data_IF_443413676281
#
_entry.id   IF_443413676281
#
_cell.length_a   1.000
_cell.length_b   1.000
_cell.length_c   1.000
_cell.angle_alpha   90.00
_cell.angle_beta   90.00
_cell.angle_gamma   90.00
#
_symmetry.space_group_name_H-M   'P 1'
#
loop_
_entity.id
_entity.type
_entity.pdbx_description
1 polymer ?
#
# COMPACT_ATOMS: atom_id res chain seq x y z
N UNK A 1 24.48 19.60 12.93
CA UNK A 1 23.25 19.43 13.94
C UNK A 1 22.17 20.73 12.75
N UNK A 2 21.85 20.60 11.92
CA UNK A 2 21.06 21.77 11.42
C UNK A 2 19.55 21.00 11.22
N UNK A 3 19.09 21.70 12.12
CA UNK A 3 17.54 21.86 12.10
C UNK A 3 16.71 22.11 10.99
N UNK A 4 16.35 21.49 9.67
CA UNK A 4 15.58 21.62 8.61
C UNK A 4 14.21 22.37 9.44
N UNK A 5 14.44 23.97 8.94
CA UNK A 5 13.01 24.33 8.59
C UNK A 5 12.04 23.75 8.11
N UNK A 6 11.09 22.69 8.38
CA UNK A 6 9.78 22.13 7.98
C UNK A 6 8.88 23.56 7.76
N UNK A 7 8.87 23.86 6.24
CA UNK A 7 8.16 24.08 5.89
C UNK A 7 6.58 23.54 6.11
N UNK A 8 5.67 24.60 6.53
CA UNK A 8 4.22 24.06 6.94
C UNK A 8 4.04 23.44 5.38
N UNK A 9 3.88 23.73 4.32
CA UNK A 9 3.70 23.56 2.53
C UNK A 9 4.65 22.00 2.87
N UNK A 10 5.90 21.76 3.66
CA UNK A 10 6.66 20.68 2.89
C UNK A 10 5.75 19.64 3.87
N UNK A 11 5.31 19.50 4.65
CA UNK A 11 4.37 18.62 5.69
C UNK A 11 3.80 18.34 4.93
N UNK A 12 2.77 19.61 4.57
CA UNK A 12 1.48 18.93 3.62
C UNK A 12 1.70 18.25 2.61
N UNK A 13 2.97 18.33 1.65
CA UNK A 13 3.11 17.77 0.43
C UNK A 13 3.40 16.46 0.51
N UNK A 14 4.18 16.13 1.65
CA UNK A 14 4.40 15.19 2.25
C UNK A 14 3.50 14.01 2.16
N UNK A 15 2.56 14.80 3.27
CA UNK A 15 1.21 13.86 3.48
C UNK A 15 0.17 13.37 2.28
N UNK A 16 0.18 14.56 1.62
CA UNK A 16 -0.70 14.50 0.18
C UNK A 16 0.32 13.00 -0.57
N UNK A 17 1.46 13.40 -0.61
CA UNK A 17 2.21 11.99 -1.76
C UNK A 17 2.11 10.93 -0.98
N UNK A 18 2.20 10.74 0.25
CA UNK A 18 2.40 9.49 1.43
C UNK A 18 0.94 8.51 0.94
N UNK A 19 -0.69 9.91 0.81
CA UNK A 19 -1.72 9.05 0.71
C UNK A 19 -1.71 9.07 -0.54
N UNK A 20 -1.05 9.17 -1.84
CA UNK A 20 -1.57 9.27 -2.88
C UNK A 20 -0.78 7.62 -2.82
N UNK A 21 0.45 7.32 -2.83
CA UNK A 21 1.52 6.09 -2.65
C UNK A 21 0.29 5.02 -1.67
N UNK A 22 0.55 5.32 -0.61
CA UNK A 22 -0.39 4.38 0.20
C UNK A 22 -1.91 3.73 0.02
N UNK A 23 -2.80 4.57 -1.57
CA UNK A 23 -3.56 4.50 -1.45
C UNK A 23 -5.32 4.36 -1.15
N UNK A 24 -5.10 5.34 -0.02
CA UNK A 24 -5.86 5.78 1.20
C UNK A 24 -7.43 5.97 1.11
N UNK A 25 -7.73 6.27 -0.96
CA UNK A 25 -9.03 5.85 -0.96
C UNK A 25 -9.31 4.79 -1.11
N UNK A 26 -8.47 3.82 -1.67
CA UNK A 26 -8.67 2.68 -1.69
C UNK A 26 -9.33 1.96 -1.09
N UNK A 27 -7.87 2.10 0.14
CA UNK A 27 -8.04 1.52 1.97
C UNK A 27 -9.43 1.99 2.58
N UNK A 28 -9.85 3.51 2.57
CA UNK A 28 -11.15 3.55 2.80
C UNK A 28 -12.46 3.36 2.17
N UNK A 29 -12.18 3.03 1.16
CA UNK A 29 -13.52 2.03 0.29
C UNK A 29 -13.49 0.81 0.70
N UNK A 30 -12.49 0.01 1.30
CA UNK A 30 -12.79 -1.30 2.29
C UNK A 30 -13.22 -0.92 3.08
N UNK A 31 -12.57 -0.65 3.83
CA UNK A 31 -13.59 -0.62 5.49
C UNK A 31 -14.46 0.58 5.67
N UNK A 32 -14.87 1.05 4.21
CA UNK A 32 -16.80 1.77 4.63
C UNK A 32 -17.74 0.33 3.67
N UNK A 33 -17.13 -0.33 3.17
CA UNK A 33 -17.65 -1.77 2.59
C UNK A 33 -17.89 -2.92 4.08
N UNK A 34 -16.63 -3.03 4.57
CA UNK A 34 -17.22 -3.59 5.52
C UNK A 34 -17.77 -3.07 6.96
N UNK A 35 -17.63 -2.18 6.98
CA UNK A 35 -18.20 -0.81 8.22
C UNK A 35 -19.94 -1.25 7.81
N UNK A 36 -20.27 -0.99 6.85
CA UNK A 36 -21.72 -1.08 5.95
C UNK A 36 -22.12 -2.81 5.98
N UNK A 37 -21.44 -3.69 5.77
CA UNK A 37 -21.67 -5.06 5.98
C UNK A 37 -21.97 -5.19 7.81
N UNK A 38 -20.88 -4.52 8.42
CA UNK A 38 -21.24 -5.21 9.35
C UNK A 38 -22.44 -4.48 10.65
N UNK A 39 -22.28 -3.07 10.21
CA UNK A 39 -23.95 -2.45 10.60
C UNK A 39 -24.82 -2.70 11.34
N UNK A 40 -25.69 -3.73 10.75
CA UNK A 40 -26.61 -4.48 11.22
C UNK A 40 -26.50 -5.39 12.52
N UNK A 41 -25.40 -6.70 12.27
CA UNK A 41 -24.90 -7.12 13.53
C UNK A 41 -23.91 -6.87 14.01
N UNK A 42 -23.53 -5.40 13.95
CA UNK A 42 -23.21 -4.41 15.04
C UNK A 42 -24.13 -4.00 15.71
N UNK A 43 -24.88 -3.34 15.32
CA UNK A 43 -26.66 -2.74 16.53
C UNK A 43 -26.96 -3.94 17.30
N UNK A 44 -27.21 -5.27 15.99
CA UNK A 44 -28.11 -5.91 17.01
C UNK A 44 -27.24 -6.38 18.59
N UNK A 45 -25.78 -6.44 17.92
CA UNK A 45 -25.06 -7.00 19.26
C UNK A 45 -24.79 -5.70 20.15
N UNK A 46 -25.12 -5.02 19.43
CA UNK A 46 -24.94 -3.54 20.43
C UNK A 46 -26.36 -3.81 21.71
N UNK A 47 -27.79 -3.86 21.34
CA UNK A 47 -28.48 -4.07 21.60
C UNK A 47 -28.65 -5.50 22.72
N UNK A 48 -28.02 -6.58 22.12
CA UNK A 48 -28.25 -7.72 22.87
C UNK A 48 -26.99 -7.72 24.13
N UNK A 49 -25.89 -6.85 23.98
CA UNK A 49 -24.87 -6.53 25.27
C UNK A 49 -25.60 -5.43 25.97
N UNK A 50 -26.45 -4.32 25.37
CA UNK A 50 -27.14 -3.25 26.44
C UNK A 50 -28.25 -3.75 27.26
N UNK A 51 -29.08 -4.93 26.69
CA UNK A 51 -29.88 -5.20 27.33
C UNK A 51 -29.37 -6.30 28.62
N UNK A 52 -28.24 -7.09 28.01
CA UNK A 52 -28.32 -7.82 29.40
C UNK A 52 -26.95 -7.20 30.20
N UNK A 53 -26.45 -6.27 30.17
CA UNK A 53 -26.26 -5.35 30.91
C UNK A 53 -26.89 -3.93 31.92
N UNK A 54 -27.77 -3.58 31.17
CA UNK A 54 -28.40 -2.30 31.43
C UNK A 54 -29.99 -2.44 31.72
N UNK A 55 -30.72 -3.76 31.33
CA UNK A 55 -32.01 -4.25 31.24
C UNK A 55 -32.82 -3.36 29.98
N UNK A 56 -33.89 -4.12 30.04
CA UNK A 56 -34.40 -3.94 28.51
C UNK A 56 -34.67 -2.23 28.39
N UNK A 57 -35.27 -1.61 29.26
CA UNK A 57 -35.66 -0.11 29.61
C UNK A 57 -35.17 1.12 29.08
N UNK A 58 -33.21 0.39 29.94
CA UNK A 58 -32.24 1.73 29.25
C UNK A 58 -31.97 1.34 28.25
N UNK A 59 -31.84 0.22 27.26
CA UNK A 59 -31.50 -0.09 25.93
C UNK A 59 -32.72 0.31 25.17
N UNK A 60 -33.85 0.65 25.27
CA UNK A 60 -35.03 0.96 24.64
C UNK A 60 -34.29 2.54 24.28
N UNK A 61 -34.23 3.18 25.93
CA UNK A 61 -34.10 4.65 25.93
C UNK A 61 -32.01 5.16 25.12
N UNK A 62 -31.34 4.18 25.27
CA UNK A 62 -30.40 3.95 24.62
C UNK A 62 -30.14 4.19 22.93
N UNK A 63 -31.40 3.39 22.47
CA UNK A 63 -31.75 3.58 20.83
C UNK A 63 -32.25 4.72 20.35
N UNK A 64 -33.12 5.07 21.18
CA UNK A 64 -34.49 6.39 21.07
C UNK A 64 -33.30 7.57 20.80
N UNK A 65 -32.27 7.66 21.95
CA UNK A 65 -31.46 8.73 22.33
C UNK A 65 -30.23 8.93 21.26
N UNK A 66 -29.48 7.83 20.88
CA UNK A 66 -28.86 7.79 19.86
C UNK A 66 -29.29 8.02 18.28
N UNK A 67 -31.01 7.91 17.89
CA UNK A 67 -31.76 8.05 16.53
C UNK A 67 -31.51 9.18 16.35
N UNK A 68 -31.09 10.31 17.40
CA UNK A 68 -31.36 12.10 17.16
C UNK A 68 -29.72 12.18 16.75
N UNK A 69 -28.79 11.44 17.19
CA UNK A 69 -27.25 11.63 16.58
C UNK A 69 -26.92 11.13 14.96
N UNK A 70 -28.29 10.09 14.64
CA UNK A 70 -27.68 9.75 12.98
C UNK A 70 -28.95 10.04 12.08
N UNK A 71 -28.15 9.76 10.69
CA UNK A 71 -29.22 11.09 10.11
C UNK A 71 -30.54 9.92 9.47
N UNK A 72 -31.17 10.43 9.35
CA UNK A 72 -32.45 9.91 8.61
C UNK A 72 -32.49 8.48 8.51
N UNK A 73 -31.94 8.08 7.13
CA UNK A 73 -31.76 6.80 6.65
C UNK A 73 -30.31 6.02 7.27
N UNK A 74 -30.05 6.14 8.34
CA UNK A 74 -28.83 5.30 9.66
C UNK A 74 -30.12 5.15 10.80
N UNK A 75 -31.41 6.40 11.10
CA UNK A 75 -32.05 5.68 12.00
C UNK A 75 -32.99 4.76 11.57
N UNK A 76 -33.35 4.89 10.09
CA UNK A 76 -34.30 3.54 10.04
C UNK A 76 -33.95 2.32 9.19
N UNK A 77 -32.32 2.32 9.47
CA UNK A 77 -31.78 0.83 9.07
C UNK A 77 -31.97 0.61 10.52
N UNK A 78 -32.00 0.99 11.69
CA UNK A 78 -31.45 0.77 13.04
C UNK A 78 -32.54 0.24 13.76
N UNK A 79 -33.90 1.09 13.08
CA UNK A 79 -35.18 0.75 13.66
C UNK A 79 -35.29 -0.36 13.11
N UNK A 80 -35.65 -0.77 11.72
CA UNK A 80 -35.97 -1.92 10.68
C UNK A 80 -34.40 -3.14 10.84
N UNK A 81 -33.56 -3.14 11.62
CA UNK A 81 -33.04 -3.75 12.55
C UNK A 81 -33.15 -4.38 13.61
N UNK A 82 -33.34 -3.23 14.51
CA UNK A 82 -33.86 -3.84 16.02
C UNK A 82 -35.62 -4.31 16.18
N UNK A 83 -36.35 -3.91 15.31
CA UNK A 83 -37.84 -4.75 14.92
C UNK A 83 -37.42 -6.02 13.86
N UNK A 84 -36.75 -6.26 13.36
CA UNK A 84 -36.15 -7.86 12.98
C UNK A 84 -35.92 -8.50 13.36
N UNK A 85 -34.85 -8.45 14.64
CA UNK A 85 -34.39 -9.17 15.74
C UNK A 85 -35.44 -9.19 17.04
N UNK A 86 -36.45 -8.72 17.41
CA UNK A 86 -37.20 -8.62 18.19
C UNK A 86 -38.09 -10.64 18.36
N UNK A 87 -38.24 -11.32 17.95
CA UNK A 87 -38.89 -12.50 17.31
C UNK A 87 -38.12 -13.91 17.39
N UNK A 88 -36.52 -14.12 17.67
CA UNK A 88 -35.82 -15.22 17.84
C UNK A 88 -35.00 -15.28 18.55
N UNK A 89 -35.27 -15.35 20.11
CA UNK A 89 -34.96 -16.00 20.84
C UNK A 89 -34.18 -17.61 21.13
N UNK A 90 -34.08 -18.15 19.83
CA UNK A 90 -33.84 -19.61 19.90
C UNK A 90 -32.69 -20.29 19.66
N UNK A 91 -31.32 -19.27 19.08
CA UNK A 91 -29.98 -19.64 19.01
C UNK A 91 -29.07 -18.71 19.53
N UNK A 92 -29.36 -18.07 20.79
CA UNK A 92 -28.55 -17.46 21.29
C UNK A 92 -26.83 -17.62 21.20
N UNK A 93 -26.35 -18.88 21.66
CA UNK A 93 -24.76 -18.57 20.98
C UNK A 93 -24.62 -18.92 19.96
N UNK A 94 -25.00 -19.69 19.22
CA UNK A 94 -24.56 -19.29 17.57
C UNK A 94 -24.88 -18.11 17.16
N UNK A 95 -26.17 -17.94 17.14
CA UNK A 95 -26.54 -16.06 16.57
C UNK A 95 -25.48 -15.14 16.99
N UNK A 96 -25.05 -15.19 18.32
CA UNK A 96 -23.94 -13.97 19.23
C UNK A 96 -22.75 -14.09 18.86
N UNK A 97 -21.84 -15.92 18.21
CA UNK A 97 -21.11 -16.00 17.37
C UNK A 97 -20.98 -15.39 16.02
N UNK A 98 -22.35 -15.69 15.62
CA UNK A 98 -22.67 -15.08 13.95
C UNK A 98 -22.08 -13.56 13.99
N UNK A 99 -22.91 -12.84 14.69
CA UNK A 99 -23.05 -11.30 15.36
C UNK A 99 -21.66 -10.64 15.60
N UNK A 100 -21.43 -11.17 16.34
CA UNK A 100 -19.33 -11.26 16.54
C UNK A 100 -18.51 -11.06 15.61
N UNK A 101 -18.80 -12.47 14.69
CA UNK A 101 -17.91 -12.53 13.29
C UNK A 101 -18.39 -11.81 12.39
N UNK A 102 -19.37 -11.08 12.10
CA UNK A 102 -19.51 -10.12 11.47
C UNK A 102 -19.39 -8.36 11.56
N UNK A 103 -19.69 -8.19 12.90
CA UNK A 103 -18.86 -7.24 13.67
C UNK A 103 -17.57 -7.12 13.77
N UNK A 104 -16.85 -8.02 13.82
CA UNK A 104 -15.14 -8.10 13.22
C UNK A 104 -14.72 -7.65 12.27
N UNK A 105 -15.47 -7.48 11.28
CA UNK A 105 -15.60 -7.57 9.66
C UNK A 105 -14.51 -5.71 10.01
N UNK A 106 -15.37 -5.17 10.07
CA UNK A 106 -15.05 -3.83 10.35
C UNK A 106 -13.04 -3.59 10.46
N UNK A 107 -13.45 -3.90 11.71
CA UNK A 107 -12.29 -3.87 12.66
C UNK A 107 -11.17 -4.73 11.82
N UNK A 108 -11.24 -5.89 10.88
CA UNK A 108 -10.34 -6.28 9.89
C UNK A 108 -10.40 -5.10 8.46
N UNK A 109 -10.82 -4.25 8.25
CA UNK A 109 -10.58 -3.82 7.15
C UNK A 109 -9.36 -2.77 7.79
N UNK A 110 -9.99 -2.00 8.94
CA UNK A 110 -9.19 -1.33 9.98
C UNK A 110 -7.45 -1.54 9.90
N UNK A 111 -7.93 -2.99 10.29
CA UNK A 111 -6.65 -3.49 10.90
C UNK A 111 -5.62 -3.75 9.63
N UNK A 112 -6.11 -3.75 8.31
CA UNK A 112 -5.30 -4.09 7.39
C UNK A 112 -5.04 -2.83 6.56
N UNK A 113 -5.74 -1.92 6.68
CA UNK A 113 -5.47 -0.59 6.17
C UNK A 113 -4.12 0.09 7.05
N UNK A 114 -4.31 0.03 8.08
CA UNK A 114 -3.09 0.50 9.18
C UNK A 114 -1.87 -0.62 9.30
N UNK A 115 -2.26 -1.59 8.91
CA UNK A 115 -0.79 -2.46 8.46
C UNK A 115 -0.26 -2.15 7.21
N UNK A 116 -0.97 -1.86 6.04
CA UNK A 116 -0.43 -1.01 5.11
C UNK A 116 0.21 0.39 4.71
N UNK A 117 -0.57 1.31 5.34
CA UNK A 117 -0.02 2.14 5.74
C UNK A 117 1.07 2.38 6.53
N UNK A 118 1.40 1.57 8.01
CA UNK A 118 2.61 1.98 8.32
C UNK A 118 3.13 0.23 7.87
N UNK A 119 3.47 0.09 6.41
CA UNK A 119 4.35 -1.12 5.95
C UNK A 119 4.35 -1.81 6.43
N UNK A 120 3.69 -2.87 7.63
CA UNK A 120 3.84 -3.90 7.84
C UNK A 120 3.27 -5.27 6.76
N UNK A 121 3.95 -6.36 6.66
CA UNK A 121 3.78 -7.11 5.54
C UNK A 121 3.04 -8.06 6.25
N UNK A 122 2.53 -8.16 7.54
CA UNK A 122 2.01 -9.62 8.20
C UNK A 122 0.40 -8.87 8.30
N UNK A 123 -0.38 -9.46 7.82
CA UNK A 123 -1.77 -9.65 8.71
C UNK A 123 -2.14 -10.09 9.67
N UNK A 124 -2.68 -9.27 10.89
CA UNK A 124 -2.82 -9.76 12.27
C UNK A 124 -3.79 -10.65 11.99
N UNK A 125 -3.01 -12.01 13.11
CA UNK A 125 -3.75 -12.99 13.35
C UNK A 125 -5.38 -12.86 14.31
N UNK A 126 -6.03 -13.93 14.25
CA UNK A 126 -7.52 -13.78 14.92
C UNK A 126 -7.55 -13.41 16.14
N UNK A 127 -6.56 -13.60 17.21
CA UNK A 127 -6.48 -13.00 18.66
C UNK A 127 -6.39 -11.84 18.60
N UNK A 128 -5.36 -11.41 17.97
CA UNK A 128 -5.12 -9.92 17.98
C UNK A 128 -5.46 -9.17 17.47
N UNK A 129 -6.73 -9.37 16.20
CA UNK A 129 -7.92 -8.30 16.06
C UNK A 129 -8.71 -8.30 16.78
N UNK A 130 -9.29 -9.43 18.05
CA UNK A 130 -10.17 -9.39 18.94
C UNK A 130 -9.42 -8.39 19.60
N UNK A 131 -8.20 -8.69 20.43
CA UNK A 131 -7.81 -7.83 21.28
C UNK A 131 -8.07 -6.24 20.30
N UNK A 132 -7.51 -6.03 19.35
CA UNK A 132 -7.64 -4.65 18.78
C UNK A 132 -9.29 -3.91 18.88
N UNK A 133 -10.28 -4.88 18.44
CA UNK A 133 -11.19 -4.45 18.44
C UNK A 133 -11.61 -4.45 19.71
N UNK A 134 -11.52 -4.76 20.76
CA UNK A 134 -11.83 -5.35 22.07
C UNK A 134 -11.08 -3.43 22.75
N UNK A 135 -9.83 -3.11 22.57
CA UNK A 135 -8.56 -2.27 22.97
C UNK A 135 -9.93 -1.09 22.46
N UNK A 136 -10.43 -0.84 21.21
CA UNK A 136 -11.06 0.41 20.70
C UNK A 136 -12.69 0.83 21.22
N UNK A 137 -13.02 -0.99 21.59
CA UNK A 137 -14.19 -0.98 22.16
C UNK A 137 -14.60 -0.19 23.81
N UNK A 138 -13.02 -0.67 24.71
CA UNK A 138 -12.90 -0.45 25.75
C UNK A 138 -12.45 1.56 25.71
N UNK A 139 -11.46 1.36 24.83
CA UNK A 139 -11.12 3.47 24.22
C UNK A 139 -12.58 3.97 24.21
N UNK A 140 -13.41 3.66 23.76
CA UNK A 140 -14.64 4.23 23.19
C UNK A 140 -15.46 4.37 24.05
N UNK A 141 -15.59 3.34 25.20
CA UNK A 141 -16.53 3.64 26.18
C UNK A 141 -15.74 4.57 27.65
N UNK A 142 -14.47 4.19 27.58
CA UNK A 142 -13.64 5.41 28.85
C UNK A 142 -13.87 6.82 28.35
N UNK A 143 -14.17 6.81 26.98
CA UNK A 143 -14.05 8.29 26.42
C UNK A 143 -15.42 8.66 26.79
N UNK A 144 -16.72 8.61 26.55
CA UNK A 144 -17.56 8.14 26.83
C UNK A 144 -17.70 8.25 28.29
N UNK A 145 -17.09 7.43 29.17
CA UNK A 145 -17.39 7.85 30.80
C UNK A 145 -16.69 9.27 31.14
N UNK A 146 -15.73 9.87 30.55
CA UNK A 146 -14.78 10.65 30.94
C UNK A 146 -15.76 11.92 30.41
N UNK A 147 -16.63 11.77 29.41
CA UNK A 147 -17.42 12.96 28.85
C UNK A 147 -18.61 13.36 29.40
N UNK A 148 -18.79 12.01 30.31
CA UNK A 148 -20.32 11.96 31.35
C UNK A 148 -19.83 12.48 32.38
N UNK A 149 -18.12 12.45 33.30
CA UNK A 149 -18.28 12.94 34.26
C UNK A 149 -18.13 14.47 33.90
N UNK A 150 -17.14 14.63 33.65
CA UNK A 150 -17.05 16.34 32.94
C UNK A 150 -18.01 16.78 32.86
N UNK A 151 -19.12 16.52 32.15
CA UNK A 151 -20.33 17.01 31.87
C UNK A 151 -21.36 17.75 33.10
N UNK A 152 -21.24 16.45 33.71
CA UNK A 152 -21.63 16.63 35.54
C UNK A 152 -21.16 17.27 36.14
N UNK A 153 -19.52 17.10 35.90
CA UNK A 153 -18.68 18.46 36.66
C UNK A 153 -18.76 20.12 36.45
N UNK A 154 -19.12 20.10 35.43
CA UNK A 154 -18.95 21.21 34.70
C UNK A 154 -20.86 21.64 35.28
N UNK A 155 -21.67 21.04 35.21
CA UNK A 155 -22.72 20.86 35.19
C UNK A 155 -23.13 21.52 36.64
N UNK A 156 -22.37 20.88 37.52
CA UNK A 156 -22.29 20.96 39.30
C UNK A 156 -21.31 22.48 39.76
N UNK A 157 -20.18 22.79 38.97
CA UNK A 157 -19.75 23.66 39.01
C UNK A 157 -19.97 24.99 38.61
N UNK A 158 -21.57 25.40 38.20
CA UNK A 158 -22.06 26.30 37.75
C UNK A 158 -20.98 27.55 36.84
N UNK A 159 -19.84 26.86 35.75
CA UNK A 159 -18.94 27.20 35.47
C UNK A 159 -19.31 27.85 33.59
N UNK A 160 -20.78 28.52 33.99
CA UNK A 160 -21.42 28.66 32.49
C UNK A 160 -20.74 29.50 31.35
N UNK A 161 -20.14 30.40 31.77
CA UNK A 161 -18.59 31.04 30.82
C UNK A 161 -18.19 30.32 29.99
N UNK A 162 -17.13 29.57 30.98
CA UNK A 162 -16.11 28.38 30.91
C UNK A 162 -16.61 27.39 29.83
N UNK A 163 -18.04 26.89 30.30
CA UNK A 163 -19.13 26.28 29.12
C UNK A 163 -19.31 26.81 27.71
N UNK A 164 -19.46 27.87 27.47
CA UNK A 164 -19.58 28.71 26.44
C UNK A 164 -18.41 28.43 25.03
N UNK A 165 -17.10 28.63 25.71
CA UNK A 165 -15.61 28.65 24.80
C UNK A 165 -15.24 26.85 24.79
N UNK A 166 -15.94 26.26 26.22
CA UNK A 166 -15.19 24.84 26.18
C UNK A 166 -15.58 23.95 25.59
N UNK A 167 -17.42 24.41 24.78
CA UNK A 167 -18.56 23.79 23.91
C UNK A 167 -17.77 23.42 22.70
N UNK A 168 -16.86 24.63 21.60
CA UNK A 168 -16.62 23.98 20.39
C UNK A 168 -15.53 23.25 20.34
N UNK A 169 -14.27 23.12 21.43
CA UNK A 169 -13.80 22.53 21.44
C UNK A 169 -13.67 21.04 22.18
N UNK A 170 -14.74 20.85 23.05
CA UNK A 170 -15.38 19.46 23.87
C UNK A 170 -15.42 18.45 22.86
N UNK A 171 -16.19 18.39 21.40
CA UNK A 171 -16.51 17.56 20.73
C UNK A 171 -15.13 17.02 20.30
N UNK A 172 -14.45 18.07 19.32
CA UNK A 172 -12.77 18.00 18.73
C UNK A 172 -11.44 17.39 19.86
N UNK A 173 -12.03 17.21 21.22
CA UNK A 173 -11.04 16.95 22.41
C UNK A 173 -11.79 15.69 22.73
N UNK A 174 -12.89 15.26 22.41
CA UNK A 174 -13.77 13.76 22.90
C UNK A 174 -13.45 13.02 21.64
N UNK A 175 -13.26 13.39 20.53
CA UNK A 175 -13.01 12.53 19.47
C UNK A 175 -11.62 12.62 18.99
N UNK A 176 -10.51 13.28 19.76
CA UNK A 176 -9.00 13.24 19.90
C UNK A 176 -8.58 12.06 20.62
N UNK A 177 -9.71 12.14 22.06
CA UNK A 177 -9.38 11.28 22.92
C UNK A 177 -10.42 9.84 22.25
N UNK A 178 -10.90 9.66 21.67
CA UNK A 178 -11.52 8.17 20.95
C UNK A 178 -10.38 7.90 20.27
N UNK A 179 -10.10 8.85 18.93
CA UNK A 179 -9.51 8.16 17.98
C UNK A 179 -7.57 8.07 18.38
N UNK A 180 -7.65 8.70 19.66
CA UNK A 180 -5.93 8.35 19.95
C UNK A 180 -5.72 6.79 20.38
N UNK A 181 -6.59 6.37 20.75
CA UNK A 181 -6.23 4.43 21.39
C UNK A 181 -6.31 3.90 20.00
N UNK A 182 -7.08 4.15 19.11
CA UNK A 182 -6.77 3.76 17.77
C UNK A 182 -5.62 4.15 17.23
N UNK A 183 -5.13 5.02 17.18
CA UNK A 183 -3.88 5.29 16.74
C UNK A 183 -2.37 4.59 17.37
N UNK A 184 -2.77 4.50 18.76
CA UNK A 184 -1.43 4.18 19.67
C UNK A 184 -1.38 2.48 19.34
N UNK A 185 -2.86 1.62 19.57
CA UNK A 185 -3.18 0.28 19.39
C UNK A 185 -2.83 -0.44 18.35
N UNK A 186 -3.64 0.12 17.06
CA UNK A 186 -3.33 -0.53 15.76
C UNK A 186 -2.44 -0.32 15.28
N UNK A 187 -1.13 0.89 15.35
CA UNK A 187 -0.08 0.70 14.37
C UNK A 187 1.15 -0.92 14.73
N UNK A 188 1.41 -1.60 13.40
CA UNK A 188 2.37 -2.21 13.48
C UNK A 188 4.15 -1.38 12.94
N UNK A 189 5.28 -1.27 13.17
CA UNK A 189 5.54 -1.03 14.54
C UNK A 189 4.53 -0.29 15.61
N UNK A 190 4.36 0.01 17.18
CA UNK A 190 4.13 0.33 17.76
C UNK A 190 4.65 2.12 17.74
N UNK A 191 3.19 3.02 18.04
CA UNK A 191 3.68 4.38 18.10
C UNK A 191 3.59 4.91 20.01
N UNK A 192 5.01 5.92 20.10
CA UNK A 192 4.58 6.49 21.02
C UNK A 192 3.38 7.45 21.44
N UNK A 193 2.40 7.30 22.74
CA UNK A 193 1.61 7.99 22.36
C UNK A 193 2.04 9.86 21.81
N UNK A 194 3.39 10.26 22.02
CA UNK A 194 3.38 11.90 21.14
C UNK A 194 3.47 11.89 19.74
N UNK A 195 3.67 10.13 18.65
CA UNK A 195 3.75 10.44 17.60
C UNK A 195 2.20 9.99 17.08
N UNK A 196 1.58 9.20 18.20
CA UNK A 196 -0.08 9.11 17.57
C UNK A 196 -1.03 10.41 18.07
N UNK A 197 -0.75 11.68 18.54
CA UNK A 197 -1.53 12.44 19.46
C UNK A 197 -1.63 13.30 18.02
N UNK A 198 -0.58 13.48 16.82
CA UNK A 198 -0.97 14.91 15.78
C UNK A 198 -2.08 14.06 14.65
N UNK A 199 -1.78 12.83 14.96
CA UNK A 199 -3.20 12.29 13.98
C UNK A 199 -4.44 12.48 14.75
N UNK A 200 -4.49 11.72 16.00
CA UNK A 200 -5.46 11.92 16.81
C UNK A 200 -6.21 13.18 16.70
N UNK A 201 -5.37 14.23 16.80
CA UNK A 201 -6.41 15.72 17.01
C UNK A 201 -6.77 15.85 15.32
N UNK A 202 -5.52 15.89 14.09
CA UNK A 202 -6.49 15.47 12.71
C UNK A 202 -7.09 15.16 12.47
N UNK A 203 -7.99 13.97 13.00
CA UNK A 203 -8.87 13.11 12.62
C UNK A 203 -10.07 13.33 13.36
N UNK A 204 -9.94 13.97 14.69
CA UNK A 204 -11.02 14.56 15.27
C UNK A 204 -11.74 15.93 14.68
N UNK A 205 -10.76 17.08 14.30
CA UNK A 205 -10.74 18.63 13.97
C UNK A 205 -11.74 17.99 11.78
N UNK A 206 -11.17 17.33 11.56
CA UNK A 206 -12.06 16.97 10.14
C UNK A 206 -12.82 16.03 10.24
N UNK A 207 -13.44 15.11 11.39
CA UNK A 207 -14.38 14.14 11.02
C UNK A 207 -15.59 15.64 12.04
N UNK A 208 -14.82 16.72 12.65
CA UNK A 208 -16.12 17.93 12.96
C UNK A 208 -16.64 18.32 11.99
N UNK A 209 -15.32 18.75 10.90
CA UNK A 209 -15.86 19.31 9.70
C UNK A 209 -16.68 18.53 8.84
N UNK A 210 -16.67 16.89 8.97
CA UNK A 210 -17.42 16.07 7.86
C UNK A 210 -18.65 16.21 8.64
N UNK A 211 -19.00 15.81 9.52
CA UNK A 211 -20.40 16.03 10.33
C UNK A 211 -21.28 17.33 10.02
N UNK A 212 -20.03 18.59 9.75
CA UNK A 212 -20.51 19.43 9.94
C UNK A 212 -21.23 19.59 8.10
N UNK A 213 -20.31 19.28 7.26
CA UNK A 213 -20.39 19.34 6.14
C UNK A 213 -21.75 18.29 5.65
N UNK A 214 -21.90 17.51 6.47
CA UNK A 214 -22.57 15.79 5.98
C UNK A 214 -23.77 16.16 6.29
N UNK A 215 -24.29 17.24 7.46
CA UNK A 215 -25.55 18.01 8.11
C UNK A 215 -26.22 19.19 7.32
N UNK A 216 -25.15 19.90 6.44
CA UNK A 216 -25.67 20.90 5.55
C UNK A 216 -26.52 19.92 3.90
N UNK A 217 -24.92 19.02 3.85
CA UNK A 217 -25.95 18.04 2.83
C UNK A 217 -27.18 17.50 2.66
N UNK A 218 -27.16 16.60 4.24
CA UNK A 218 -28.40 15.94 4.12
C UNK A 218 -29.74 16.85 4.54
N UNK A 219 -29.95 18.66 4.99
CA UNK A 219 -30.42 19.32 4.62
C UNK A 219 -31.19 19.61 3.46
N UNK A 220 -30.12 19.35 2.74
CA UNK A 220 -30.51 20.00 1.13
C UNK A 220 -30.61 18.78 0.41
N UNK A 221 -30.30 17.16 0.50
CA UNK A 221 -30.91 16.29 0.26
C UNK A 221 -32.28 15.57 0.56
N UNK A 222 -32.72 16.37 1.54
CA UNK A 222 -33.96 15.69 1.63
C UNK A 222 -35.32 16.42 1.31
N UNK A 223 -35.03 17.49 0.13
CA UNK A 223 -36.33 17.56 -0.96
C UNK A 223 -35.99 17.06 -1.75
N UNK A 224 -35.00 16.30 -2.41
CA UNK A 224 -35.33 15.04 -3.37
C UNK A 224 -35.29 13.76 -3.07
N UNK A 225 -36.28 13.69 -2.58
CA UNK A 225 -36.71 11.89 -2.55
C UNK A 225 -36.86 11.12 -3.18
N UNK A 226 -36.47 11.29 -4.41
CA UNK A 226 -36.05 10.41 -5.79
C UNK A 226 -35.82 9.34 -5.75
N UNK A 227 -34.92 8.44 -4.88
CA UNK A 227 -34.28 7.75 -4.88
C UNK A 227 -34.57 6.89 -3.82
N UNK A 228 -35.16 7.18 -2.29
CA UNK A 228 -36.18 6.34 -1.69
C UNK A 228 -34.84 5.52 -1.06
N UNK A 229 -35.11 4.60 -0.09
CA UNK A 229 -33.94 3.44 0.58
C UNK A 229 -32.92 3.51 -0.20
N UNK A 230 -32.75 3.16 -1.89
CA UNK A 230 -31.28 3.24 -2.35
C UNK A 230 -30.58 4.61 -2.39
N UNK A 231 -30.69 5.70 -2.34
CA UNK A 231 -30.62 7.02 -1.91
C UNK A 231 -30.07 7.04 -0.56
N UNK A 232 -30.63 6.49 -0.03
CA UNK A 232 -30.40 6.16 1.57
C UNK A 232 -29.18 5.42 2.09
N UNK A 233 -29.30 4.37 1.30
CA UNK A 233 -27.73 3.88 1.04
C UNK A 233 -26.97 4.16 0.56
N UNK A 234 -27.11 4.46 -0.56
CA UNK A 234 -25.96 5.03 -1.29
C UNK A 234 -24.85 6.53 -0.42
N UNK A 235 -26.15 7.29 0.06
CA UNK A 235 -25.93 8.30 1.24
C UNK A 235 -24.90 7.86 2.40
N UNK A 236 -25.58 6.49 3.01
CA UNK A 236 -24.67 5.90 4.41
C UNK A 236 -23.36 5.47 3.70
N UNK A 237 -23.46 4.91 2.83
CA UNK A 237 -22.06 4.30 2.36
C UNK A 237 -20.68 5.13 2.05
N UNK A 238 -21.65 6.21 1.68
CA UNK A 238 -20.66 7.56 1.14
C UNK A 238 -20.16 8.40 2.43
N UNK A 239 -21.18 8.24 3.20
CA UNK A 239 -20.68 8.81 4.64
C UNK A 239 -19.59 7.88 5.14
N UNK A 240 -19.71 7.00 5.11
CA UNK A 240 -18.68 6.34 5.83
C UNK A 240 -17.20 5.92 5.22
N UNK A 241 -17.11 6.17 3.67
CA UNK A 241 -16.14 6.13 3.07
C UNK A 241 -15.67 7.75 3.50
N UNK A 242 -16.42 8.49 4.03
CA UNK A 242 -15.68 9.97 4.05
C UNK A 242 -14.67 9.70 5.33
N UNK A 243 -16.08 9.11 6.02
CA UNK A 243 -15.18 8.94 7.43
C UNK A 243 -13.87 8.27 7.61
N UNK A 244 -14.02 7.13 6.75
CA UNK A 244 -13.05 6.53 6.75
C UNK A 244 -11.64 7.07 6.46
N UNK A 245 -12.01 7.84 4.82
CA UNK A 245 -10.96 8.80 4.63
C UNK A 245 -10.16 9.35 5.34
N UNK A 246 -11.23 10.17 6.47
CA UNK A 246 -10.63 11.03 7.46
C UNK A 246 -9.62 10.09 8.76
N UNK A 247 -10.00 9.10 8.94
CA UNK A 247 -9.35 7.94 10.14
C UNK A 247 -7.83 7.72 9.16
N UNK A 248 -7.82 7.25 8.18
CA UNK A 248 -6.53 6.84 7.18
C UNK A 248 -5.91 8.00 7.23
N UNK A 249 -6.29 9.13 6.76
CA UNK A 249 -5.74 10.23 6.99
C UNK A 249 -4.71 10.62 7.80
N UNK A 250 -5.40 10.76 9.06
CA UNK A 250 -5.13 10.67 10.47
C UNK A 250 -3.79 9.79 10.55
N UNK A 251 -4.01 8.50 10.52
CA UNK A 251 -2.94 7.65 10.30
C UNK A 251 -1.46 8.27 9.74
N UNK A 252 -1.82 8.66 8.43
CA UNK A 252 -0.38 9.04 7.29
C UNK A 252 0.15 10.38 7.89
N UNK A 253 -0.97 11.47 8.25
CA UNK A 253 -0.25 12.49 9.23
C UNK A 253 0.42 11.56 10.71
N UNK A 254 0.50 10.88 10.89
CA UNK A 254 0.97 9.93 12.14
C UNK A 254 2.48 9.71 11.69
N UNK A 255 2.43 8.82 10.57
CA UNK A 255 3.74 8.08 9.40
C UNK A 255 4.62 9.62 9.38
N UNK A 256 3.92 10.86 8.84
CA UNK A 256 4.53 11.57 8.18
C UNK A 256 5.42 12.16 9.80
N UNK A 257 5.19 12.67 11.08
CA UNK A 257 5.08 13.18 11.85
C UNK A 257 6.26 11.93 13.03
N UNK A 258 5.78 10.67 12.84
CA UNK A 258 6.98 9.29 13.41
C UNK A 258 8.15 9.77 12.56
N UNK A 259 8.47 10.33 11.67
CA UNK A 259 9.39 10.06 10.74
C UNK A 259 9.62 8.77 10.06
N UNK A 260 8.39 8.16 10.08
CA UNK A 260 8.65 7.19 9.46
C UNK A 260 8.40 6.72 8.25
N UNK A 261 8.74 7.84 7.36
CA UNK A 261 8.86 7.66 6.22
C UNK A 261 10.32 7.04 5.76
N UNK A 262 9.77 5.51 5.07
CA UNK A 262 10.76 5.08 4.61
C UNK A 262 11.15 5.69 3.33
N UNK A 263 12.61 6.76 3.12
CA UNK A 263 12.56 6.60 1.80
C UNK A 263 12.38 5.90 1.09
N UNK A 264 11.89 6.51 -0.33
CA UNK A 264 11.77 5.45 -1.34
C UNK A 264 13.12 5.13 -1.98
N UNK A 265 13.56 3.75 -1.91
CA UNK A 265 14.62 2.85 -2.37
C UNK A 265 15.00 3.77 -3.49
N UNK A 266 15.92 4.90 -3.57
CA UNK A 266 16.76 5.71 -4.85
C UNK A 266 17.71 4.84 -4.40
N UNK A 267 17.53 3.63 -5.28
CA UNK A 267 18.75 2.82 -6.21
C UNK A 267 20.11 3.41 -5.29
N UNK A 268 20.25 2.27 -4.15
CA UNK A 268 21.66 2.23 -3.32
C UNK A 268 21.87 1.15 -4.56
N UNK A 269 22.99 1.38 -5.64
CA UNK A 269 24.21 1.04 -6.20
C UNK A 269 24.93 0.02 -5.64
N UNK A 270 24.00 -1.25 -5.71
CA UNK A 270 24.62 -2.57 -5.42
C UNK A 270 26.14 -2.86 -6.05
N UNK A 271 27.05 -2.13 -6.22
CA UNK A 271 28.21 -2.11 -7.24
C UNK A 271 29.61 -2.08 -6.04
N UNK A 272 29.94 -2.78 -5.12
CA UNK A 272 31.42 -2.90 -4.94
C UNK A 272 31.71 -3.48 -3.83
N UNK A 273 31.98 -4.85 -3.56
CA UNK A 273 32.93 -5.43 -3.08
C UNK A 273 33.84 -5.42 -1.80
N UNK A 274 33.82 -6.41 -1.22
CA UNK A 274 34.98 -6.42 0.02
C UNK A 274 34.39 -6.91 1.31
N UNK A 275 34.66 -8.27 1.46
CA UNK A 275 34.18 -9.33 2.58
C UNK A 275 34.84 -8.73 3.87
N UNK A 276 33.72 -9.39 5.07
CA UNK A 276 34.34 -9.71 6.06
C UNK A 276 33.35 -10.37 6.93
N UNK A 277 32.97 -11.52 6.74
CA UNK A 277 32.35 -12.43 7.18
C UNK A 277 32.84 -13.46 7.75
N UNK A 278 33.79 -13.60 9.17
CA UNK A 278 34.80 -14.51 9.53
C UNK A 278 33.82 -15.52 10.15
N UNK A 279 33.92 -16.99 9.81
CA UNK A 279 33.58 -18.04 10.26
C UNK A 279 34.67 -18.81 10.48
N UNK A 280 35.04 -19.44 11.60
CA UNK A 280 36.00 -19.81 12.42
C UNK A 280 35.78 -21.79 12.00
N UNK A 281 36.80 -22.29 11.40
CA UNK A 281 37.37 -23.31 11.59
C UNK A 281 36.54 -24.71 11.64
N UNK A 282 37.33 -25.74 10.39
CA UNK A 282 37.91 -26.52 10.88
C UNK A 282 38.83 -26.94 9.91
N UNK A 283 39.87 -27.83 9.74
CA UNK A 283 40.76 -28.50 8.80
C UNK A 283 40.05 -29.93 8.47
N UNK A 284 40.03 -30.64 7.01
CA UNK A 284 41.69 -31.12 6.55
C UNK A 284 41.48 -31.60 5.45
N UNK A 285 42.28 -31.63 4.35
CA UNK A 285 42.88 -32.69 3.56
C UNK A 285 42.11 -33.40 1.92
N UNK A 286 43.05 -33.45 1.15
CA UNK A 286 43.05 -34.09 0.65
C UNK A 286 42.11 -33.27 -1.22
N UNK A 287 43.34 -33.36 -2.17
CA UNK A 287 43.80 -33.92 -3.18
C UNK A 287 42.74 -33.77 -4.46
N UNK A 288 43.16 -33.56 -5.67
CA UNK A 288 43.86 -33.84 -6.68
C UNK A 288 42.48 -34.49 -7.54
N UNK A 289 41.89 -33.19 -8.71
CA UNK A 289 42.12 -33.43 -10.20
C UNK A 289 41.23 -32.52 -10.92
N UNK A 290 42.12 -32.73 -12.17
CA UNK A 290 41.46 -32.06 -13.36
C UNK A 290 41.14 -31.43 -13.85
N UNK A 291 41.54 -30.10 -14.42
CA UNK A 291 41.47 -29.99 -16.28
C UNK A 291 42.67 -30.26 -17.07
N UNK A 292 43.07 -31.36 -17.50
CA UNK A 292 43.46 -31.70 -18.67
C UNK A 292 42.49 -31.18 -19.60
N UNK A 293 43.22 -30.15 -20.54
CA UNK A 293 42.84 -30.23 -22.53
C UNK A 293 44.41 -29.91 -22.89
N UNK A 294 44.55 -30.32 -24.06
CA UNK A 294 45.68 -31.11 -24.79
C UNK A 294 45.97 -30.33 -26.08
N UNK A 295 46.71 -29.31 -26.49
CA UNK A 295 47.41 -29.77 -27.69
C UNK A 295 48.19 -28.33 -28.08
N UNK A 296 49.85 -28.88 -27.76
CA UNK A 296 50.40 -28.70 -29.28
C UNK A 296 50.83 -27.26 -29.30
N UNK A 297 52.06 -27.04 -28.57
CA UNK A 297 53.55 -26.33 -29.80
C UNK A 297 54.85 -26.69 -29.53
N UNK A 298 55.74 -27.23 -30.45
CA UNK A 298 56.69 -27.84 -30.09
C UNK A 298 58.43 -26.67 -30.33
N UNK A 299 58.84 -26.94 -29.27
CA UNK A 299 60.53 -25.87 -29.31
C UNK A 299 61.32 -27.06 -28.61
N UNK A 300 61.96 -27.76 -28.87
CA UNK A 300 63.15 -28.23 -28.70
C UNK A 300 64.63 -27.33 -28.84
N UNK A 301 65.11 -27.65 -27.98
CA UNK A 301 66.84 -27.33 -28.00
C UNK A 301 67.21 -28.38 -26.44
N UNK A 302 67.62 -29.32 -26.84
CA UNK A 302 68.73 -29.96 -26.44
C UNK A 302 69.79 -29.40 -26.07
N UNK A 303 70.67 -29.18 -25.07
CA UNK A 303 71.56 -28.62 -25.01
C UNK A 303 72.90 -29.20 -23.81
N UNK A 304 73.22 -30.36 -24.00
CA UNK A 304 73.89 -30.63 -22.71
C UNK A 304 75.07 -30.38 -22.09
N UNK A 305 75.71 -30.53 -21.20
CA UNK A 305 76.79 -30.57 -20.42
C UNK A 305 77.99 -29.55 -20.29
N UNK A 306 77.97 -29.14 -18.61
CA UNK A 306 79.73 -29.50 -17.94
C UNK A 306 80.53 -28.35 -18.17
N UNK A 307 80.91 -28.19 -17.22
CA UNK A 307 81.91 -27.69 -16.95
C UNK A 307 83.24 -26.38 -17.26
N UNK A 308 83.24 -25.74 -15.69
CA UNK A 308 84.87 -25.24 -15.29
C UNK A 308 85.04 -23.98 -16.12
N UNK A 309 86.06 -23.16 -14.71
CA UNK A 309 87.35 -22.65 -14.70
C UNK A 309 87.03 -21.02 -15.37
N UNK A 310 86.92 -20.09 -14.32
CA UNK A 310 88.18 -18.72 -14.49
C UNK A 310 87.84 -18.01 -15.27
N UNK A 311 87.84 -16.76 -15.48
CA UNK A 311 88.84 -15.55 -15.52
C UNK A 311 87.30 -14.47 -15.73
N UNK A 312 87.94 -13.06 -15.34
CA UNK A 312 87.47 -11.66 -15.59
C UNK A 312 86.52 -11.15 -15.55
N UNK A 313 85.83 -10.88 -14.26
CA UNK A 313 84.82 -9.79 -14.43
C UNK A 313 85.47 -8.31 -15.25
N UNK A 314 85.06 -8.48 -16.54
CA UNK A 314 85.18 -7.13 -17.55
C UNK A 314 83.91 -6.11 -16.97
N UNK A 315 84.32 -5.08 -17.32
CA UNK A 315 83.18 -4.37 -17.49
C UNK A 315 82.43 -4.41 -18.81
N UNK A 316 80.90 -4.70 -18.31
CA UNK A 316 80.04 -4.66 -20.08
C UNK A 316 80.18 -3.49 -20.39
N UNK A 317 80.96 -3.09 -21.70
CA UNK A 317 80.53 -1.78 -22.38
C UNK A 317 79.14 -1.49 -22.57
N UNK A 318 79.19 -0.16 -22.44
CA UNK A 318 77.90 -0.10 -23.22
C UNK A 318 77.38 -0.44 -24.47
N UNK A 319 75.95 -0.89 -24.20
CA UNK A 319 75.34 -1.85 -25.23
C UNK A 319 75.51 -0.87 -26.10
N UNK A 320 75.22 -1.77 -27.42
CA UNK A 320 75.87 -0.96 -28.52
C UNK A 320 74.29 -0.59 -29.10
N UNK A 321 74.80 0.70 -29.29
CA UNK A 321 73.44 1.96 -29.80
C UNK A 321 72.38 1.61 -31.32
N UNK A 322 73.32 0.69 -31.92
CA UNK A 322 72.86 -0.13 -33.33
C UNK A 322 71.37 -1.18 -32.63
N UNK A 323 71.62 -1.84 -31.76
CA UNK A 323 71.28 -2.78 -30.75
C UNK A 323 69.96 -2.20 -30.33
N UNK A 324 70.34 -1.07 -29.58
CA UNK A 324 69.07 -0.34 -28.61
C UNK A 324 68.20 0.68 -30.08
N UNK A 325 68.62 0.77 -30.84
CA UNK A 325 67.83 1.49 -32.30
C UNK A 325 66.79 0.23 -32.44
N UNK A 326 67.50 -0.85 -32.85
CA UNK A 326 66.44 -1.68 -33.42
C UNK A 326 65.27 -2.35 -31.95
N UNK A 327 66.06 -2.43 -31.14
CA UNK A 327 64.73 -3.07 -30.32
C UNK A 327 63.64 -1.76 -29.99
N UNK A 328 64.09 -0.41 -30.13
CA UNK A 328 62.83 0.68 -30.00
C UNK A 328 62.47 0.50 -31.18
N UNK A 329 62.76 0.26 -32.51
CA UNK A 329 61.76 -0.35 -33.68
C UNK A 329 61.15 -1.30 -33.13
N UNK A 330 61.26 -2.05 -33.01
CA UNK A 330 60.59 -2.81 -32.63
C UNK A 330 59.27 -3.37 -31.77
N UNK A 331 59.78 -2.25 -30.04
CA UNK A 331 58.65 -2.50 -29.60
C UNK A 331 57.38 -0.67 -29.98
N UNK A 332 57.77 -0.52 -31.19
CA UNK A 332 57.28 1.21 -31.57
C UNK A 332 56.60 0.22 -33.15
N UNK A 333 56.70 -0.83 -33.20
CA UNK A 333 55.81 -1.31 -34.09
C UNK A 333 54.72 -1.99 -33.45
N UNK A 334 55.32 -2.85 -32.61
CA UNK A 334 54.25 -3.92 -31.41
C UNK A 334 53.34 -3.02 -30.89
N UNK A 335 53.61 -1.42 -30.38
CA UNK A 335 52.67 -0.52 -30.11
C UNK A 335 51.78 0.04 -31.33
N UNK A 336 52.15 0.38 -32.49
CA UNK A 336 51.22 0.74 -33.47
C UNK A 336 50.43 -0.78 -33.53
N UNK A 337 50.86 -2.07 -34.05
CA UNK A 337 49.97 -3.18 -33.66
C UNK A 337 48.50 -3.43 -32.61
N UNK A 338 49.42 -2.88 -31.92
CA UNK A 338 48.55 -2.63 -30.32
C UNK A 338 46.89 -1.72 -30.18
N UNK A 339 47.44 -0.75 -30.60
CA UNK A 339 46.45 0.51 -30.80
C UNK A 339 45.70 -0.05 -32.28
N UNK A 340 46.14 -0.27 -33.15
CA UNK A 340 44.97 -0.90 -34.24
C UNK A 340 44.14 -2.19 -33.95
N UNK A 341 44.53 -2.51 -32.93
CA UNK A 341 43.75 -3.84 -32.26
C UNK A 341 42.84 -3.56 -31.01
N UNK A 342 43.53 -2.23 -30.09
CA UNK A 342 42.64 -1.35 -29.55
C UNK A 342 41.06 -1.18 -30.29
N UNK A 343 41.84 0.17 -31.31
CA UNK A 343 41.06 0.45 -32.13
C UNK A 343 39.77 -0.02 -32.43
N UNK A 344 40.11 -1.44 -32.90
CA UNK A 344 38.96 -2.17 -33.56
C UNK A 344 38.48 -2.86 -32.65
N UNK A 345 38.42 -2.78 -31.42
CA UNK A 345 37.95 -3.89 -30.32
C UNK A 345 36.86 -2.48 -29.91
N UNK A 346 37.24 -0.88 -29.73
CA UNK A 346 37.04 0.30 -29.43
C UNK A 346 35.87 0.22 -29.95
N UNK A 347 34.24 -0.47 -29.64
CA UNK A 347 32.94 0.21 -30.24
C UNK A 347 32.54 1.47 -30.07
N UNK A 348 32.73 2.75 -31.28
CA UNK A 348 32.31 3.56 -30.63
C UNK A 348 31.12 4.19 -30.20
N UNK A 349 30.97 4.75 -29.14
CA UNK A 349 29.98 5.08 -28.13
C UNK A 349 28.44 5.71 -28.69
N UNK A 350 28.92 6.46 -29.79
CA UNK A 350 27.90 6.93 -30.55
C UNK A 350 26.70 5.92 -31.32
N UNK A 351 27.64 4.73 -31.48
CA UNK A 351 26.55 4.09 -31.79
C UNK A 351 25.95 2.99 -31.69
N UNK A 352 26.24 2.66 -30.08
CA UNK A 352 25.47 1.89 -28.93
C UNK A 352 24.56 2.52 -28.98
N UNK A 353 24.78 3.80 -28.24
CA UNK A 353 23.67 5.08 -28.00
C UNK A 353 22.84 4.85 -28.52
N UNK A 354 22.74 4.93 -29.92
CA UNK A 354 21.66 4.77 -30.91
C UNK A 354 20.92 3.66 -31.31
N UNK A 355 21.56 2.53 -31.36
CA UNK A 355 20.71 1.18 -31.53
C UNK A 355 20.36 0.81 -29.91
N UNK A 356 20.86 1.42 -29.08
CA UNK A 356 19.73 0.95 -27.45
C UNK A 356 18.99 1.89 -27.44
N UNK A 357 19.14 2.99 -28.09
CA UNK A 357 17.61 3.89 -28.18
C UNK A 357 16.71 3.87 -29.04
N UNK A 358 17.33 3.39 -30.44
CA UNK A 358 16.05 2.63 -31.22
C UNK A 358 15.53 1.56 -30.94
N UNK A 359 16.36 0.71 -30.05
CA UNK A 359 15.54 -0.50 -29.82
C UNK A 359 14.92 -0.71 -28.59
N UNK A 360 15.18 1.07 -27.67
CA UNK A 360 14.16 1.02 -26.54
C UNK A 360 13.19 1.49 -26.96
N UNK A 361 12.67 2.37 -28.01
CA UNK A 361 11.75 3.51 -28.72
C UNK A 361 10.59 2.50 -29.13
N UNK A 362 11.56 1.48 -29.77
CA UNK A 362 10.97 0.04 -30.63
C UNK A 362 10.15 -0.68 -29.66
N UNK A 363 10.46 -0.81 -28.09
CA UNK A 363 9.77 -1.50 -27.27
C UNK A 363 8.82 -1.18 -26.77
N UNK A 364 8.94 0.06 -26.23
CA UNK A 364 7.84 1.18 -25.77
C UNK A 364 6.97 1.03 -26.59
N UNK A 365 6.81 1.36 -27.56
CA UNK A 365 5.75 1.50 -28.57
C UNK A 365 5.09 0.27 -28.67
N UNK A 366 5.73 -1.17 -28.54
CA UNK A 366 4.73 -2.09 -28.53
C UNK A 366 4.29 -2.44 -27.84
N UNK A 367 4.22 -2.29 -26.19
CA UNK A 367 3.50 -2.63 -25.18
C UNK A 367 2.32 -1.76 -24.59
N UNK A 368 2.26 -0.34 -25.31
CA UNK A 368 0.81 0.27 -25.18
C UNK A 368 -0.39 -0.16 -26.02
N UNK A 369 -0.39 -1.02 -27.37
CA UNK A 369 -1.52 -1.17 -27.71
C UNK A 369 -2.13 -2.47 -27.58
N UNK A 370 -2.12 -3.33 -26.56
CA UNK A 370 -2.84 -4.47 -26.73
C UNK A 370 -3.68 -4.71 -25.59
N UNK A 371 -3.91 -3.57 -24.70
CA UNK A 371 -4.62 -3.22 -23.48
C UNK A 371 -6.20 -2.21 -23.67
N UNK A 372 -6.35 -1.89 -24.87
CA UNK A 372 -7.36 -0.90 -24.87
C UNK A 372 -8.88 -1.61 -24.93
N UNK A 373 -9.40 -2.98 -25.45
CA UNK A 373 -10.30 -3.16 -25.39
C UNK A 373 -10.97 -3.32 -24.70
N UNK A 374 -10.62 -4.18 -22.96
CA UNK A 374 -11.59 -4.01 -21.98
C UNK A 374 -12.30 -2.43 -21.75
N UNK A 375 -10.96 -1.17 -22.25
CA UNK A 375 -11.73 0.29 -21.55
C UNK A 375 -12.18 0.73 -22.87
N UNK A 376 -12.06 -0.02 -24.06
CA UNK A 376 -13.38 0.98 -25.00
C UNK A 376 -15.12 0.39 -25.02
N UNK A 377 -14.81 -1.18 -24.11
CA UNK A 377 -15.90 -1.78 -23.77
C UNK A 377 -16.48 -0.69 -22.71
N UNK A 378 -15.93 -0.89 -21.75
CA UNK A 378 -16.82 -0.03 -20.51
C UNK A 378 -16.75 1.52 -21.10
N UNK A 379 -16.10 1.90 -22.20
CA UNK A 379 -16.38 3.46 -22.49
C UNK A 379 -17.81 3.53 -23.20
N UNK A 380 -18.19 1.97 -24.36
CA UNK A 380 -19.15 2.08 -25.36
C UNK A 380 -20.69 1.65 -23.60
N UNK A 381 -20.10 1.09 -23.32
CA UNK A 381 -21.31 0.94 -22.13
C UNK A 381 -21.77 2.25 -21.14
N UNK A 382 -20.92 2.94 -20.39
CA UNK A 382 -21.11 4.18 -20.23
C UNK A 382 -21.55 5.10 -21.15
N UNK A 383 -21.31 4.88 -22.11
CA UNK A 383 -22.03 6.60 -22.96
C UNK A 383 -23.55 5.63 -23.27
N UNK A 384 -23.93 4.27 -23.55
CA UNK A 384 -24.90 3.81 -23.52
C UNK A 384 -25.75 3.80 -22.33
N UNK A 385 -25.17 3.79 -21.12
CA UNK A 385 -26.17 4.28 -19.91
C UNK A 385 -26.21 5.60 -19.45
N UNK A 386 -25.70 6.51 -20.15
CA UNK A 386 -26.08 7.87 -20.30
C UNK A 386 -27.12 8.10 -21.05
N UNK A 387 -26.81 7.47 -22.40
CA UNK A 387 -28.42 7.54 -23.66
C UNK A 387 -29.30 6.97 -23.13
N UNK A 388 -29.12 6.02 -22.29
CA UNK A 388 -30.95 5.30 -21.64
C UNK A 388 -31.19 5.79 -20.76
N UNK A 389 -30.24 6.75 -20.01
CA UNK A 389 -30.94 7.79 -18.61
C UNK A 389 -31.38 8.92 -19.23
N UNK A 390 -31.31 9.58 -20.26
CA UNK A 390 -31.48 11.05 -20.95
C UNK A 390 -32.70 10.37 -21.66
N UNK A 391 -33.26 9.23 -22.28
CA UNK A 391 -33.60 8.84 -23.66
C UNK A 391 -35.06 7.87 -22.83
N UNK A 392 -34.78 7.00 -21.81
CA UNK A 392 -35.79 6.63 -20.99
C UNK A 392 -36.66 7.20 -19.86
N UNK A 393 -37.35 7.26 -19.43
CA UNK A 393 -38.13 7.12 -18.24
C UNK A 393 -38.64 6.51 -17.46
N UNK A 394 -38.48 6.24 -16.19
CA UNK A 394 -39.11 5.13 -14.69
C UNK A 394 -38.39 4.01 -14.78
N UNK A 395 -39.46 3.17 -14.96
CA UNK A 395 -38.48 1.77 -14.99
C UNK A 395 -38.06 1.06 -16.11
N UNK A 396 -38.19 1.72 -17.06
CA UNK A 396 -37.78 1.49 -18.58
C UNK A 396 -36.07 1.93 -18.44
N UNK A 397 -35.89 3.06 -17.88
CA UNK A 397 -34.50 3.47 -17.89
C UNK A 397 -33.55 2.11 -16.98
N UNK A 398 -34.23 2.19 -15.87
CA UNK A 398 -33.44 0.93 -14.97
C UNK A 398 -33.93 -0.70 -15.07
N UNK A 399 -34.78 -1.11 -16.32
CA UNK A 399 -34.26 -2.28 -17.03
C UNK A 399 -33.07 -2.11 -17.88
N UNK A 400 -33.42 -1.25 -18.59
CA UNK A 400 -32.33 -0.97 -19.34
C UNK A 400 -30.88 -0.68 -19.29
N UNK A 401 -30.34 -0.14 -18.28
CA UNK A 401 -29.12 -0.07 -17.71
C UNK A 401 -28.82 -1.66 -16.72
N UNK A 402 -29.61 -2.31 -16.57
CA UNK A 402 -29.39 -3.23 -15.38
C UNK A 402 -29.22 -4.14 -17.04
N UNK A 403 -30.18 -4.17 -18.51
CA UNK A 403 -29.60 -5.43 -19.79
C UNK A 403 -28.10 -4.87 -20.16
N UNK A 404 -28.11 -3.52 -20.09
CA UNK A 404 -26.44 -2.69 -20.85
C UNK A 404 -25.32 -3.09 -19.44
N UNK A 405 -26.04 -3.42 -18.71
CA UNK A 405 -24.55 -3.23 -17.25
C UNK A 405 -24.23 -5.19 -17.46
N UNK A 406 -25.19 -6.10 -17.34
CA UNK A 406 -25.09 -7.24 -17.77
C UNK A 406 -24.34 -7.97 -19.03
N UNK A 407 -24.43 -7.00 -19.92
CA UNK A 407 -24.06 -7.32 -21.08
C UNK A 407 -22.83 -6.70 -21.23
N UNK A 408 -22.21 -6.18 -21.09
CA UNK A 408 -20.74 -4.86 -21.04
C UNK A 408 -20.45 -5.44 -20.00
N UNK A 409 -20.56 -6.33 -18.74
CA UNK A 409 -19.70 -6.66 -17.56
C UNK A 409 -19.52 -8.66 -18.27
N UNK A 410 -20.23 -9.10 -19.26
CA UNK A 410 -20.36 -10.62 -19.82
C UNK A 410 -19.28 -10.46 -21.02
N UNK A 411 -19.03 -9.27 -21.52
CA UNK A 411 -18.52 -9.03 -22.75
C UNK A 411 -16.89 -8.78 -22.15
N UNK A 412 -16.82 -8.03 -21.30
CA UNK A 412 -16.00 -7.89 -20.46
C UNK A 412 -14.83 -9.05 -19.92
N UNK A 413 -15.75 -9.53 -19.34
CA UNK A 413 -15.18 -11.27 -18.69
C UNK A 413 -14.78 -11.81 -19.85
N UNK A 414 -15.35 -12.20 -20.92
CA UNK A 414 -14.55 -12.67 -22.02
C UNK A 414 -13.23 -12.22 -22.45
N UNK A 415 -13.59 -10.62 -22.68
CA UNK A 415 -12.19 -10.45 -23.02
C UNK A 415 -11.27 -10.32 -22.25
N UNK A 416 -11.17 -10.56 -20.69
CA UNK A 416 -10.43 -11.07 -19.94
C UNK A 416 -9.35 -12.25 -19.96
N UNK A 417 -10.75 -13.29 -20.13
CA UNK A 417 -10.36 -14.44 -20.24
C UNK A 417 -9.55 -14.58 -21.78
N UNK A 418 -10.01 -14.45 -22.40
CA UNK A 418 -9.32 -14.55 -24.28
C UNK A 418 -7.81 -13.65 -24.24
N UNK A 419 -7.54 -12.66 -23.28
CA UNK A 419 -6.40 -12.25 -23.32
C UNK A 419 -5.18 -12.43 -22.18
N UNK A 420 -5.97 -13.16 -21.09
CA UNK A 420 -5.22 -14.39 -20.24
C UNK A 420 -4.45 -14.79 -20.97
N UNK A 421 -5.64 -15.70 -21.96
CA UNK A 421 -5.81 -17.23 -22.34
C UNK A 421 -4.55 -17.22 -23.89
N UNK A 422 -4.67 -15.65 -24.62
CA UNK A 422 -3.72 -15.62 -25.63
C UNK A 422 -2.21 -15.14 -24.71
N UNK A 423 -2.18 -14.66 -23.73
CA UNK A 423 -0.80 -14.30 -23.12
C UNK A 423 -0.30 -15.81 -22.66
N UNK A 424 -0.81 -16.49 -22.24
CA UNK A 424 -0.27 -18.18 -21.54
C UNK A 424 0.44 -18.87 -22.99
N UNK A 425 -0.16 -18.34 -24.50
CA UNK A 425 0.21 -19.20 -25.13
C UNK A 425 2.00 -18.42 -25.69
N UNK A 426 1.78 -17.47 -25.46
CA UNK A 426 3.16 -16.76 -25.69
C UNK A 426 4.29 -16.87 -25.07
N UNK A 427 3.69 -17.51 -23.68
CA UNK A 427 4.67 -17.89 -22.76
C UNK A 427 5.93 -19.13 -23.02
N UNK A 428 5.42 -20.25 -23.76
CA UNK A 428 6.54 -21.15 -23.79
C UNK A 428 7.53 -20.58 -24.81
N UNK A 429 7.31 -19.99 -25.57
CA UNK A 429 8.70 -19.59 -26.26
C UNK A 429 9.64 -18.45 -26.00
N UNK A 430 8.87 -17.86 -24.84
CA UNK A 430 10.59 -17.12 -23.66
C UNK A 430 10.71 -17.88 -23.11
N UNK A 431 10.25 -19.12 -22.68
CA UNK A 431 10.73 -20.20 -21.37
C UNK A 431 11.91 -21.05 -21.78
N UNK A 432 11.82 -21.49 -23.67
CA UNK A 432 12.19 -22.00 -24.23
C UNK A 432 13.84 -20.83 -24.53
N UNK A 433 13.94 -19.83 -25.09
CA UNK A 433 14.89 -19.20 -25.25
C UNK A 433 15.56 -18.36 -24.28
N UNK A 434 15.36 -18.79 -22.50
CA UNK A 434 15.81 -18.82 -21.74
C UNK A 434 16.67 -19.74 -21.41
N UNK A 435 16.26 -21.08 -21.30
CA UNK A 435 16.78 -22.29 -21.42
C UNK A 435 18.36 -22.57 -22.23
N UNK A 436 18.08 -22.10 -23.69
CA UNK A 436 18.80 -21.82 -24.76
C UNK A 436 19.87 -20.94 -24.33
N UNK A 437 19.74 -19.96 -23.29
CA UNK A 437 20.86 -19.30 -23.40
C UNK A 437 20.98 -19.57 -21.70
N UNK A 438 21.29 -20.94 -21.09
CA UNK A 438 22.37 -21.33 -20.32
C UNK A 438 22.82 -22.74 -20.40
N UNK A 439 22.30 -23.04 -21.73
CA UNK A 439 23.29 -24.27 -22.23
C UNK A 439 24.30 -23.60 -23.42
N UNK A 440 25.28 -22.54 -23.08
CA UNK A 440 26.48 -22.31 -23.91
C UNK A 440 27.31 -22.06 -22.95
N UNK A 441 26.87 -21.31 -21.98
CA UNK A 441 27.90 -21.38 -20.45
C UNK A 441 27.92 -22.59 -20.05
#
# INVERSE_FOLDING_TARGET
>A
MLRHSRSAFGTVRRVADLAIDRQVTFLAAAIAYYAFVSLVPALLLLVVVATAVFGETIAAELVASTGEFLTPAGEEAVVAAVSSAGGRTGASLLGLGVLLWSTLKVFRGLDTAFVSLYGGDETPGFLRQVADAASVVVAVGVGIGVMVVVGAFVAAADAVPLVETASVLALPAFLAAVFLPMYYLLPQPTLTVRDALPGAVFAAVCWTLLQAGFQVYAAGAAQYQVYGVIGGILLLVTWLYLAAVVVVLGGVVNVVFAGRVDAPDDGADDTRDGGSAGVVGSRDDAADRQLQQDRGRPTGMNGESDRDEGDDERPRGAPDVAALEAEVRELRSQLEEFEGDVERRTVDKPEVESELKRYVRSRMRRGHARGWGPYLVLLYGTVLTLAALTSLDGIYAVGAIVVLGLSTLGLYTIFVVVGIGLNLIETPGKALDYARRRGDD
#
